data_IF_777908350544
#
_entry.id   IF_777908350544
#
_cell.length_a   1.000
_cell.length_b   1.000
_cell.length_c   1.000
_cell.angle_alpha   90.00
_cell.angle_beta   90.00
_cell.angle_gamma   90.00
#
_symmetry.space_group_name_H-M   'P 1'
#
loop_
_entity.id
_entity.type
_entity.pdbx_description
1 polymer ?
#
# COMPACT_ATOMS: atom_id res chain seq x y z
N UNK A 1 4.75 10.59 9.27
CA UNK A 1 4.16 9.11 9.47
C UNK A 1 4.88 8.25 8.48
N UNK A 2 4.74 7.29 8.69
CA UNK A 2 5.72 6.07 8.31
C UNK A 2 4.80 5.11 7.55
N UNK A 3 5.64 4.64 6.36
CA UNK A 3 4.73 3.88 5.32
C UNK A 3 5.68 2.37 5.27
N UNK A 4 4.91 1.36 5.53
CA UNK A 4 5.64 -0.14 5.61
C UNK A 4 4.18 -0.88 4.06
N UNK A 5 5.13 -1.20 3.62
CA UNK A 5 4.46 -1.76 2.54
C UNK A 5 4.82 -3.76 2.58
N UNK A 6 3.46 -4.28 2.39
CA UNK A 6 3.70 -5.87 2.11
C UNK A 6 3.13 -6.52 1.23
N UNK A 7 3.94 -7.13 0.41
CA UNK A 7 3.56 -7.48 -1.07
C UNK A 7 3.02 -9.01 -0.87
N UNK A 8 1.50 -9.23 -1.01
CA UNK A 8 1.02 -10.69 -0.98
C UNK A 8 0.40 -11.39 -2.35
N UNK A 9 0.78 -12.44 -2.52
CA UNK A 9 0.50 -13.26 -3.14
C UNK A 9 -1.37 -13.25 -3.23
N UNK A 10 -2.07 -13.75 -4.24
CA UNK A 10 -3.55 -14.10 -3.98
C UNK A 10 -4.19 -15.08 -3.14
N UNK A 11 -3.44 -15.90 -2.76
CA UNK A 11 -3.16 -16.67 -1.99
C UNK A 11 -2.99 -16.57 -0.54
N UNK A 12 -2.88 -15.08 0.44
CA UNK A 12 -2.18 -15.03 1.48
C UNK A 12 -0.38 -15.30 1.79
N UNK A 13 0.12 -15.94 1.34
CA UNK A 13 1.49 -15.70 1.10
C UNK A 13 2.07 -14.25 0.94
N UNK A 14 2.90 -14.29 2.14
CA UNK A 14 3.58 -12.89 2.31
C UNK A 14 4.97 -12.63 1.46
N UNK A 15 4.88 -11.84 0.13
CA UNK A 15 6.61 -12.44 -0.52
C UNK A 15 7.78 -11.41 -0.08
N UNK A 16 7.45 -10.43 0.66
CA UNK A 16 8.12 -9.01 1.25
C UNK A 16 7.58 -8.01 2.12
N UNK A 17 7.80 -7.65 2.58
CA UNK A 17 7.87 -6.41 3.82
C UNK A 17 8.60 -5.68 4.03
N UNK A 18 8.74 -4.31 4.00
CA UNK A 18 9.39 -3.04 3.66
C UNK A 18 9.25 -1.71 4.30
N UNK A 19 9.61 -1.20 5.05
CA UNK A 19 9.45 0.61 5.19
C UNK A 19 9.77 0.96 4.22
N UNK A 20 9.15 1.84 3.36
CA UNK A 20 9.51 2.32 2.38
C UNK A 20 9.39 4.21 2.48
N UNK A 21 9.09 4.34 3.55
CA UNK A 21 8.56 6.16 4.35
C UNK A 21 8.74 6.16 5.45
N UNK A 22 9.53 7.44 5.91
CA UNK A 22 9.48 7.83 7.35
C UNK A 22 9.62 9.22 7.39
N UNK A 23 8.41 9.97 8.56
CA UNK A 23 8.43 11.10 8.72
C UNK A 23 8.10 11.70 7.22
N UNK A 24 7.14 11.18 7.02
CA UNK A 24 6.62 11.92 5.70
C UNK A 24 5.13 12.74 5.37
N UNK A 25 4.92 13.23 5.04
CA UNK A 25 3.39 14.38 5.17
C UNK A 25 2.20 12.98 4.38
N UNK A 26 1.34 12.89 4.34
CA UNK A 26 -0.02 12.04 3.98
C UNK A 26 -0.02 12.20 2.93
N UNK A 27 -0.12 13.41 2.42
CA UNK A 27 0.25 13.64 0.55
C UNK A 27 1.54 13.23 0.05
N UNK A 28 2.41 13.17 0.84
CA UNK A 28 3.47 12.68 0.16
C UNK A 28 3.16 11.08 -0.26
N UNK A 29 3.07 10.60 1.18
CA UNK A 29 2.89 8.89 1.20
C UNK A 29 1.92 8.64 0.12
N UNK A 30 0.52 9.07 -0.03
CA UNK A 30 -0.80 8.82 -1.15
C UNK A 30 0.77 8.95 -2.75
N UNK A 31 1.21 9.74 -3.07
CA UNK A 31 2.27 10.09 -4.29
C UNK A 31 3.17 8.78 -4.34
N UNK A 32 3.81 8.24 -3.39
CA UNK A 32 4.66 7.35 -3.50
C UNK A 32 3.67 6.11 -3.67
N UNK A 33 2.72 6.09 -3.16
CA UNK A 33 1.68 4.85 -3.49
C UNK A 33 1.65 4.82 -4.65
N UNK A 34 0.86 5.59 -5.15
CA UNK A 34 0.66 6.25 -6.75
C UNK A 34 1.96 5.70 -8.01
N UNK A 35 2.63 6.36 -7.09
CA UNK A 35 4.05 5.96 -8.11
C UNK A 35 4.25 4.16 -8.31
N UNK A 36 3.77 3.93 -7.13
CA UNK A 36 4.13 2.15 -6.67
C UNK A 36 3.11 1.70 -8.11
N UNK A 37 1.96 1.94 -7.21
CA UNK A 37 0.99 1.34 -9.11
C UNK A 37 1.20 1.44 -10.07
N UNK A 38 1.93 2.81 -10.81
CA UNK A 38 2.71 3.03 -12.49
C UNK A 38 3.55 2.01 -12.31
N UNK A 39 4.65 2.17 -11.29
CA UNK A 39 5.45 1.18 -11.70
C UNK A 39 5.66 -0.86 -11.57
N UNK A 40 4.40 -1.23 -11.11
CA UNK A 40 3.79 -2.53 -10.58
C UNK A 40 2.39 -2.82 -11.42
N UNK A 41 2.49 -2.00 -12.77
CA UNK A 41 1.20 -2.16 -13.34
C UNK A 41 -0.22 -2.64 -12.62
N UNK A 42 -0.72 -1.92 -11.56
CA UNK A 42 -1.22 -1.91 -10.07
C UNK A 42 -2.16 -0.51 -10.38
N UNK A 43 -3.65 -1.39 -10.23
CA UNK A 43 -4.67 0.00 -10.27
C UNK A 43 -5.03 0.69 -9.02
N UNK A 44 -5.03 2.56 -9.44
CA UNK A 44 -4.69 3.27 -7.89
C UNK A 44 -5.78 2.52 -6.99
N UNK A 45 -5.76 2.75 -5.86
CA UNK A 45 -6.59 2.38 -4.76
C UNK A 45 -7.79 3.39 -4.92
N UNK A 46 -9.04 2.72 -4.84
CA UNK A 46 -10.05 3.19 -4.58
C UNK A 46 -10.64 3.65 -3.02
N UNK A 47 -11.74 4.37 -2.73
CA UNK A 47 -11.97 4.52 -1.10
C UNK A 47 -12.58 3.38 -0.53
N UNK A 48 -12.70 2.26 -1.17
CA UNK A 48 -13.38 1.10 -0.67
C UNK A 48 -12.06 0.53 -0.41
N UNK A 49 -10.88 0.27 -0.73
CA UNK A 49 -9.47 0.00 -0.66
C UNK A 49 -8.72 0.65 0.71
N UNK A 50 -9.30 1.50 1.51
CA UNK A 50 -8.98 2.33 2.38
C UNK A 50 -9.81 1.74 3.63
N UNK A 51 -8.68 1.26 4.58
CA UNK A 51 -9.79 1.39 5.80
C UNK A 51 -8.36 2.00 7.14
N UNK A 52 -9.35 3.07 8.21
CA UNK A 52 -8.71 3.48 8.95
C UNK A 52 -8.99 2.91 10.65
N UNK A 53 -8.15 2.72 11.35
CA UNK A 53 -8.51 1.61 12.50
C UNK A 53 -6.87 2.40 13.66
N UNK A 54 -7.84 2.60 14.57
CA UNK A 54 -6.74 3.02 15.56
C UNK A 54 -5.35 4.16 15.46
N UNK A 55 -6.16 4.65 14.56
CA UNK A 55 -4.96 6.00 14.29
C UNK A 55 -4.17 5.31 12.96
N UNK A 56 -4.12 4.00 12.43
CA UNK A 56 -3.61 3.48 11.37
C UNK A 56 -4.47 3.70 9.90
N UNK A 57 -4.12 3.66 8.88
CA UNK A 57 -4.67 3.96 7.41
C UNK A 57 -4.18 2.95 6.71
N UNK A 58 -4.63 2.03 6.46
CA UNK A 58 -4.41 0.58 5.42
C UNK A 58 -4.76 1.02 4.31
N UNK A 59 -3.94 0.84 3.24
CA UNK A 59 -4.51 0.82 1.81
C UNK A 59 -4.11 -0.63 0.99
N UNK A 60 -5.22 -1.06 0.66
CA UNK A 60 -5.15 -2.21 0.15
C UNK A 60 -4.92 -2.16 -2.03
N UNK A 61 -3.78 -2.66 -2.35
CA UNK A 61 -3.97 -2.23 -4.04
C UNK A 61 -3.90 -3.69 -4.82
N UNK A 62 -4.09 -3.97 -5.57
CA UNK A 62 -4.51 -5.59 -6.66
C UNK A 62 -3.48 -4.48 -7.92
N UNK A 63 -2.64 -5.99 -8.56
CA UNK A 63 -2.10 -5.76 -9.25
C UNK A 63 -3.17 -6.37 -10.66
N UNK A 64 -3.03 -5.92 -11.64
CA UNK A 64 -4.16 -5.29 -12.81
C UNK A 64 -3.84 -7.27 -13.13
N UNK A 65 -2.57 -8.10 -13.03
CA UNK A 65 -2.53 -9.48 -13.64
C UNK A 65 -3.56 -10.13 -12.57
N UNK A 66 -3.94 -9.65 -11.36
CA UNK A 66 -4.80 -10.34 -10.83
C UNK A 66 -3.62 -11.34 -9.54
N UNK A 67 -2.52 -11.51 -9.35
CA UNK A 67 -1.77 -12.26 -9.05
C UNK A 67 -1.00 -11.73 -7.37
N UNK A 68 -1.16 -10.41 -7.60
CA UNK A 68 -0.58 -9.89 -6.00
C UNK A 68 -1.17 -9.16 -5.26
N UNK A 69 -0.97 -8.31 -3.98
CA UNK A 69 -2.09 -7.50 -3.66
C UNK A 69 -0.91 -6.83 -2.76
N UNK A 70 -0.94 -5.24 -2.77
CA UNK A 70 0.40 -4.72 -2.16
C UNK A 70 -0.45 -3.92 -0.57
N UNK A 71 -0.36 -4.27 0.48
CA UNK A 71 -1.12 -3.59 1.77
C UNK A 71 0.11 -2.86 2.27
N UNK A 72 -0.11 -1.46 2.16
CA UNK A 72 0.39 -0.27 2.63
C UNK A 72 -0.35 -0.22 3.91
N UNK A 73 0.68 0.09 5.07
CA UNK A 73 0.12 0.78 6.10
C UNK A 73 1.01 2.04 6.34
N UNK A 74 -0.13 2.93 6.62
CA UNK A 74 0.47 4.40 7.44
C UNK A 74 0.37 4.50 8.75
N UNK A 75 1.00 4.72 9.33
CA UNK A 75 1.60 5.12 10.69
C UNK A 75 1.75 6.00 11.44
N UNK A 76 1.90 6.74 11.93
CA UNK A 76 2.54 8.36 12.93
C UNK A 76 3.63 7.53 13.20
#
# INVERSE_FOLDING_TARGET
MKLTSTLTKNSGEVVNTSVIAKNNSIGRIFTMIEDWCADNDADYPRTCDVWKMNGKIQVSVKTRDRQFINIFDIED
#
